data_IF_767512093310
#
_entry.id   IF_767512093310
#
_cell.length_a   1.000
_cell.length_b   1.000
_cell.length_c   1.000
_cell.angle_alpha   90.00
_cell.angle_beta   90.00
_cell.angle_gamma   90.00
#
_symmetry.space_group_name_H-M   'P 1'
#
loop_
_entity.id
_entity.type
_entity.pdbx_description
1 polymer ?
#
# COMPACT_ATOMS: atom_id res chain seq x y z
N UNK A 1 21.60 1.39 -2.77
CA UNK A 1 20.84 2.97 -3.08
C UNK A 1 20.15 2.27 -4.63
N UNK A 2 20.67 1.54 -5.56
CA UNK A 2 19.77 0.91 -6.70
C UNK A 2 19.01 -0.58 -6.53
N UNK A 3 18.78 -1.31 -5.12
CA UNK A 3 18.16 -2.25 -4.75
C UNK A 3 17.02 -1.79 -4.18
N UNK A 4 15.91 -2.27 -4.34
CA UNK A 4 14.99 -2.53 -3.37
C UNK A 4 15.13 -3.68 -2.60
N UNK A 5 14.01 -3.01 -1.60
CA UNK A 5 13.45 -3.93 -0.23
C UNK A 5 14.71 -3.94 0.77
N UNK A 6 15.20 -4.58 1.45
CA UNK A 6 16.22 -4.47 3.12
C UNK A 6 17.02 -5.21 2.87
N UNK A 7 18.55 -4.87 3.12
CA UNK A 7 19.29 -5.38 3.65
C UNK A 7 19.26 -6.23 4.83
N UNK A 8 18.80 -5.94 5.87
CA UNK A 8 18.45 -6.15 7.05
C UNK A 8 17.61 -7.17 6.96
N UNK A 9 16.75 -7.79 6.61
CA UNK A 9 15.36 -8.50 6.32
C UNK A 9 14.91 -7.68 6.98
N UNK A 10 13.44 -8.40 7.41
CA UNK A 10 12.48 -8.36 8.13
C UNK A 10 11.59 -9.20 8.87
N UNK A 11 11.51 -8.90 9.90
CA UNK A 11 10.14 -9.94 11.00
C UNK A 11 8.70 -9.60 10.72
N UNK A 12 8.01 -10.02 10.91
CA UNK A 12 6.10 -9.93 11.26
C UNK A 12 6.17 -10.43 12.91
N UNK A 13 7.08 -10.20 13.93
CA UNK A 13 6.57 -10.86 14.89
C UNK A 13 6.41 -9.30 15.43
N UNK A 14 5.58 -8.84 16.31
CA UNK A 14 4.67 -8.46 17.22
C UNK A 14 4.75 -8.43 18.68
N UNK A 15 6.12 -7.86 19.11
CA UNK A 15 6.49 -8.12 20.26
C UNK A 15 5.52 -8.09 21.26
N UNK A 16 4.84 -7.07 21.58
CA UNK A 16 3.49 -7.03 22.23
C UNK A 16 1.90 -7.63 21.92
N UNK A 17 2.24 -8.71 21.01
CA UNK A 17 0.78 -9.32 21.02
C UNK A 17 1.44 -10.79 20.68
N UNK A 18 2.21 -11.56 21.08
CA UNK A 18 2.44 -13.06 20.91
C UNK A 18 2.03 -13.38 22.21
N UNK A 19 1.33 -14.71 21.57
CA UNK A 19 0.73 -16.03 22.73
C UNK A 19 2.23 -17.04 22.79
N UNK A 20 2.56 -17.72 23.83
CA UNK A 20 2.87 -18.84 23.44
C UNK A 20 2.28 -19.88 23.03
N UNK A 21 2.75 -21.36 22.84
CA UNK A 21 2.21 -22.36 22.14
C UNK A 21 0.56 -22.98 23.21
N UNK A 22 1.12 -22.30 24.28
CA UNK A 22 -0.34 -22.79 25.34
C UNK A 22 -1.77 -21.55 25.07
N UNK A 23 -1.29 -20.25 24.40
CA UNK A 23 -2.13 -19.15 24.61
C UNK A 23 -1.86 -18.61 25.62
N UNK A 24 -0.90 -18.32 26.23
CA UNK A 24 -0.52 -17.58 27.34
C UNK A 24 0.36 -15.99 26.57
N UNK A 25 0.24 -15.10 27.27
CA UNK A 25 0.78 -13.90 26.90
C UNK A 25 2.48 -13.93 27.04
N UNK A 26 2.93 -14.00 25.47
CA UNK A 26 4.53 -14.11 26.23
C UNK A 26 5.19 -12.93 26.02
N UNK A 27 6.34 -12.50 27.18
CA UNK A 27 6.52 -10.89 27.29
C UNK A 27 7.78 -11.08 26.71
N UNK A 28 7.89 -10.60 25.00
CA UNK A 28 8.94 -9.97 24.46
C UNK A 28 9.36 -8.95 24.20
N UNK A 29 8.38 -7.80 24.81
CA UNK A 29 9.31 -6.39 25.45
C UNK A 29 10.29 -6.74 26.56
N UNK A 30 10.39 -7.19 27.26
CA UNK A 30 11.50 -7.24 28.41
C UNK A 30 12.31 -7.95 27.97
N UNK A 31 12.56 -8.88 27.31
CA UNK A 31 13.87 -9.88 26.27
C UNK A 31 14.04 -8.24 25.35
N UNK A 32 13.21 -8.02 24.75
CA UNK A 32 13.89 -6.53 24.06
C UNK A 32 15.06 -5.69 24.87
N UNK A 33 14.08 -5.00 25.77
CA UNK A 33 14.58 -4.27 26.34
C UNK A 33 16.46 -4.93 27.22
N UNK A 34 15.78 -5.91 28.08
CA UNK A 34 17.35 -6.75 28.56
C UNK A 34 18.36 -6.66 27.57
N UNK A 35 18.19 -7.23 25.86
CA UNK A 35 18.75 -7.57 24.51
C UNK A 35 19.44 -5.58 24.44
N UNK A 36 18.92 -4.70 24.80
CA UNK A 36 19.13 -3.25 24.34
C UNK A 36 20.24 -2.86 25.11
N UNK A 37 19.95 -3.18 26.69
CA UNK A 37 20.86 -2.72 27.66
C UNK A 37 22.59 -3.71 27.68
N UNK A 38 21.89 -5.21 27.33
CA UNK A 38 23.40 -6.52 27.29
C UNK A 38 24.26 -5.75 26.30
N UNK A 39 23.56 -5.78 24.73
CA UNK A 39 24.15 -4.91 23.96
C UNK A 39 25.05 -3.78 23.66
N UNK A 40 24.86 -3.39 25.12
CA UNK A 40 25.19 -1.80 25.22
C UNK A 40 24.71 -1.05 23.95
N UNK A 41 23.41 -0.83 23.84
CA UNK A 41 22.99 -0.28 22.31
C UNK A 41 22.56 0.98 22.99
N UNK A 42 22.93 2.41 22.03
CA UNK A 42 22.56 4.07 22.39
C UNK A 42 21.58 4.35 22.17
N UNK A 43 21.26 4.11 20.93
CA UNK A 43 19.86 3.83 20.43
C UNK A 43 19.27 2.59 19.51
N UNK A 44 18.31 2.67 19.13
CA UNK A 44 17.71 1.98 18.11
C UNK A 44 16.73 2.17 16.94
N UNK A 45 17.32 2.28 15.63
CA UNK A 45 16.54 2.78 14.82
C UNK A 45 15.29 1.80 14.14
N UNK A 46 14.03 2.32 14.25
CA UNK A 46 13.00 1.51 13.50
C UNK A 46 12.77 1.94 12.06
N UNK A 47 13.21 1.02 11.27
CA UNK A 47 12.39 1.56 9.57
C UNK A 47 11.38 0.50 9.26
N UNK A 48 10.33 1.11 9.02
CA UNK A 48 8.87 0.41 8.87
C UNK A 48 7.74 1.28 8.72
N UNK A 49 6.94 0.15 7.93
CA UNK A 49 5.22 1.13 8.33
C UNK A 49 4.94 1.10 9.46
N UNK A 50 3.33 1.44 9.63
CA UNK A 50 2.57 1.71 10.49
C UNK A 50 3.35 0.93 12.23
N UNK A 51 3.24 -0.50 11.39
CA UNK A 51 2.95 -1.77 12.58
C UNK A 51 4.56 -1.44 13.30
N UNK A 52 5.55 -1.37 12.51
CA UNK A 52 6.84 -0.94 13.24
C UNK A 52 6.60 0.25 14.00
N UNK A 53 6.19 1.49 13.68
CA UNK A 53 6.15 2.45 14.13
C UNK A 53 5.29 2.73 15.59
N UNK A 54 4.10 1.74 15.51
CA UNK A 54 3.59 1.88 16.95
C UNK A 54 4.64 0.84 17.58
N UNK A 55 5.23 -0.33 17.27
CA UNK A 55 6.56 -0.85 18.21
C UNK A 55 7.04 -0.10 18.69
N UNK A 56 7.89 0.66 18.10
CA UNK A 56 8.79 1.71 18.14
C UNK A 56 8.53 2.66 19.24
N UNK A 57 7.61 3.55 19.03
CA UNK A 57 6.61 4.00 20.25
C UNK A 57 6.38 3.46 21.41
N UNK A 58 5.97 2.00 21.57
CA UNK A 58 5.35 1.38 22.70
C UNK A 58 7.22 1.15 23.90
N UNK A 59 8.27 0.88 23.01
CA UNK A 59 9.31 0.18 23.17
C UNK A 59 10.25 1.95 24.11
N UNK A 60 9.67 3.36 23.13
CA UNK A 60 10.53 4.25 23.86
C UNK A 60 9.25 4.95 24.97
N UNK A 61 8.15 4.24 25.05
CA UNK A 61 7.35 4.77 26.18
C UNK A 61 7.88 3.71 27.41
N UNK A 62 8.60 2.60 27.04
CA UNK A 62 9.91 2.20 28.46
C UNK A 62 11.31 2.28 28.27
N UNK A 63 11.32 3.51 28.08
CA UNK A 63 12.73 4.05 28.44
C UNK A 63 13.70 4.00 27.17
N UNK A 64 13.40 3.30 26.44
CA UNK A 64 14.49 2.62 25.22
C UNK A 64 14.65 4.48 24.28
N UNK A 65 16.20 4.26 23.90
CA UNK A 65 16.01 5.95 22.87
C UNK A 65 15.93 5.16 21.72
N UNK A 66 15.05 5.40 21.38
CA UNK A 66 14.48 4.90 19.68
C UNK A 66 13.87 6.21 18.83
N UNK A 67 14.56 5.95 17.45
CA UNK A 67 14.71 6.75 16.18
C UNK A 67 13.62 5.90 15.53
N UNK A 68 12.11 6.70 14.78
CA UNK A 68 11.55 5.40 13.49
C UNK A 68 11.74 6.50 12.40
N UNK A 69 11.63 5.76 11.14
CA UNK A 69 11.77 6.53 9.92
C UNK A 69 10.71 5.39 9.41
N UNK A 70 9.98 6.07 8.49
CA UNK A 70 8.62 5.69 7.94
C UNK A 70 9.10 5.17 6.77
N UNK A 71 8.83 4.23 6.39
CA UNK A 71 9.05 3.16 5.19
C UNK A 71 8.01 2.36 4.93
N UNK A 72 6.87 2.68 3.78
CA UNK A 72 5.59 1.76 3.57
C UNK A 72 5.49 2.25 2.09
N UNK A 73 5.26 1.80 0.94
CA UNK A 73 4.39 2.03 -0.30
C UNK A 73 2.90 2.48 0.31
N UNK A 74 2.05 2.31 1.48
CA UNK A 74 1.20 2.27 1.78
C UNK A 74 0.10 4.32 2.04
N UNK A 75 1.59 4.73 2.49
CA UNK A 75 1.68 6.30 2.92
C UNK A 75 0.79 6.47 3.78
N UNK A 76 0.26 5.31 4.94
CA UNK A 76 -0.18 5.54 5.97
C UNK A 76 0.06 6.09 6.91
N UNK A 77 1.58 6.21 7.58
CA UNK A 77 2.27 6.63 8.13
C UNK A 77 1.90 7.85 8.80
N UNK A 78 1.00 8.38 10.22
CA UNK A 78 0.53 9.51 11.06
C UNK A 78 1.50 10.45 11.50
N UNK A 79 1.53 11.75 10.97
CA UNK A 79 2.68 12.46 11.09
C UNK A 79 3.83 12.87 10.42
N UNK A 80 3.35 11.71 9.07
CA UNK A 80 4.34 11.87 7.76
C UNK A 80 3.30 12.11 6.61
N UNK A 81 4.19 13.10 5.56
CA UNK A 81 3.46 13.79 4.83
C UNK A 81 4.02 12.63 3.61
N UNK A 82 5.07 11.88 3.47
CA UNK A 82 5.37 11.03 2.72
C UNK A 82 6.19 10.04 2.96
N UNK A 83 5.79 8.68 2.67
CA UNK A 83 6.96 7.49 2.99
C UNK A 83 7.79 7.30 1.77
N UNK A 84 8.89 6.82 2.30
CA UNK A 84 9.69 6.51 0.85
C UNK A 84 9.61 4.80 0.90
N UNK A 85 9.26 4.66 -0.79
CA UNK A 85 8.14 3.14 -0.64
C UNK A 85 7.69 3.47 -1.75
N UNK A 86 6.77 4.57 -1.08
CA UNK A 86 5.60 5.03 -2.05
C UNK A 86 5.73 5.36 -3.39
N UNK A 87 6.05 6.59 -3.64
CA UNK A 87 6.56 7.08 -4.98
C UNK A 87 7.12 5.77 -6.11
N UNK A 88 8.15 4.99 -5.65
CA UNK A 88 8.62 3.61 -6.44
C UNK A 88 7.24 2.86 -7.03
N UNK A 89 5.96 2.44 -5.64
CA UNK A 89 5.39 1.66 -5.73
C UNK A 89 3.52 2.39 -6.50
N UNK A 90 3.37 3.55 -6.89
CA UNK A 90 3.00 4.52 -7.77
C UNK A 90 3.39 4.41 -9.31
N UNK A 91 4.68 4.36 -9.43
CA UNK A 91 5.44 4.54 -11.06
C UNK A 91 5.00 3.27 -11.14
N UNK A 92 5.17 2.13 -10.66
CA UNK A 92 4.91 0.69 -10.77
C UNK A 92 3.91 -0.08 -11.26
N UNK A 93 2.72 0.81 -10.73
CA UNK A 93 1.19 0.83 -10.83
C UNK A 93 0.74 1.36 -11.76
N UNK A 94 1.08 3.13 -12.02
CA UNK A 94 1.13 3.34 -13.32
C UNK A 94 1.41 3.26 -14.47
N UNK A 95 2.38 2.09 -14.64
CA UNK A 95 3.37 1.45 -15.76
C UNK A 95 2.32 0.84 -16.32
N UNK A 96 1.86 -0.18 -14.82
CA UNK A 96 1.30 -1.38 -15.09
C UNK A 96 -0.30 -0.64 -15.65
N UNK A 97 -0.96 -0.21 -15.80
CA UNK A 97 -2.12 1.39 -15.79
C UNK A 97 -1.76 1.31 -17.43
N UNK A 98 -0.92 2.01 -17.60
CA UNK A 98 -0.71 2.21 -19.45
C UNK A 98 -0.39 1.01 -20.03
N UNK A 99 -0.15 -0.13 -19.50
CA UNK A 99 -0.35 -1.22 -20.80
C UNK A 99 -1.61 -2.00 -20.81
N UNK A 100 -2.18 -1.89 -19.92
CA UNK A 100 -3.89 -2.13 -20.09
C UNK A 100 -4.64 -1.30 -20.79
N UNK A 101 -3.78 0.10 -21.53
CA UNK A 101 -4.96 0.93 -22.04
C UNK A 101 -5.66 0.34 -23.46
N UNK A 102 -3.99 -0.43 -24.02
CA UNK A 102 -3.79 -0.53 -25.49
C UNK A 102 -4.78 -1.77 -25.89
N UNK A 103 -4.84 -3.23 -24.69
CA UNK A 103 -5.58 -3.85 -24.74
C UNK A 103 -6.98 -3.49 -24.30
N UNK A 104 -7.23 -3.08 -23.41
CA UNK A 104 -8.72 -2.26 -22.97
C UNK A 104 -9.54 -1.90 -24.44
N UNK A 105 -8.71 -0.65 -25.01
CA UNK A 105 -9.23 -0.42 -25.84
C UNK A 105 -9.50 -1.30 -27.61
N UNK A 106 -7.96 -1.87 -27.86
CA UNK A 106 -8.45 -2.77 -28.79
C UNK A 106 -9.95 -4.08 -28.47
N UNK A 107 -9.89 -4.44 -27.24
CA UNK A 107 -11.19 -5.61 -27.35
C UNK A 107 -12.47 -4.66 -26.82
N UNK A 108 -12.62 -3.63 -26.34
CA UNK A 108 -13.78 -2.74 -25.77
C UNK A 108 -13.67 -3.13 -24.45
N UNK A 109 -13.04 -2.77 -23.81
CA UNK A 109 -13.45 -4.17 -22.54
C UNK A 109 -13.33 -2.86 -20.95
N UNK A 110 -14.29 -3.21 -20.06
CA UNK A 110 -13.92 -2.50 -18.90
C UNK A 110 -13.20 -3.20 -18.06
N UNK A 111 -11.86 -3.02 -17.47
CA UNK A 111 -10.48 -2.87 -17.05
C UNK A 111 -10.50 -2.53 -15.57
N UNK A 112 -10.52 -3.54 -14.79
CA UNK A 112 -10.30 -3.56 -13.25
C UNK A 112 -9.05 -3.76 -12.62
N UNK A 113 -8.48 -2.73 -12.35
CA UNK A 113 -7.06 -2.76 -11.83
C UNK A 113 -6.70 -2.93 -9.81
N UNK A 114 -6.77 -3.46 -9.54
CA UNK A 114 -6.83 -3.60 -8.27
C UNK A 114 -4.92 -3.33 -7.68
N UNK A 115 -5.28 -2.05 -6.75
CA UNK A 115 -3.52 -1.86 -6.38
C UNK A 115 -3.76 -1.84 -4.96
N UNK A 116 -2.53 -2.31 -4.44
CA UNK A 116 -1.91 -2.45 -3.14
C UNK A 116 -2.52 -0.96 -2.18
N UNK A 117 -2.12 -0.96 -0.52
CA UNK A 117 -2.60 0.82 -0.46
C UNK A 117 -3.29 -0.07 0.97
N UNK A 118 -3.16 -1.19 1.76
CA UNK A 118 -4.24 -1.53 2.95
C UNK A 118 -5.31 -1.23 3.17
N UNK A 119 -5.47 -0.29 4.07
CA UNK A 119 -6.50 0.28 4.42
C UNK A 119 -6.10 2.01 3.81
N UNK A 120 -5.40 2.33 3.13
CA UNK A 120 -5.54 3.69 2.73
C UNK A 120 -5.62 3.54 1.15
N UNK A 121 -5.93 5.06 0.27
CA UNK A 121 -6.41 4.70 -1.02
C UNK A 121 -5.30 5.45 -1.74
N UNK A 122 -4.63 6.08 -0.93
CA UNK A 122 -3.12 6.87 -1.51
C UNK A 122 -2.49 6.48 -2.57
N UNK A 123 -2.27 5.07 -2.98
CA UNK A 123 -2.10 4.35 -4.22
C UNK A 123 -2.84 4.56 -5.49
N UNK A 124 -3.94 3.91 -4.89
CA UNK A 124 -5.16 4.31 -5.94
C UNK A 124 -5.10 5.41 -6.56
N UNK A 125 -5.52 6.23 -5.64
CA UNK A 125 -5.61 7.89 -6.17
C UNK A 125 -4.44 7.96 -7.19
N UNK A 126 -2.95 8.27 -6.69
CA UNK A 126 -1.98 8.78 -7.76
C UNK A 126 -1.78 7.72 -8.65
N UNK A 127 -1.48 6.67 -9.02
CA UNK A 127 -1.75 6.01 -9.68
C UNK A 127 -2.59 6.09 -10.57
N UNK A 128 -4.34 5.85 -10.43
CA UNK A 128 -4.98 6.07 -10.99
C UNK A 128 -5.30 7.01 -11.60
N UNK A 129 -5.00 8.23 -11.22
CA UNK A 129 -4.93 9.45 -11.99
C UNK A 129 -3.65 9.70 -12.99
N UNK A 130 -2.61 9.28 -12.53
CA UNK A 130 -1.45 9.18 -13.60
C UNK A 130 -1.59 8.81 -14.62
N UNK A 131 -2.10 7.03 -14.49
CA UNK A 131 -2.64 6.35 -15.54
C UNK A 131 -3.58 6.21 -16.09
N UNK A 132 -4.61 7.49 -15.57
CA UNK A 132 -5.48 7.70 -16.86
C UNK A 132 -6.95 6.72 -16.05
N UNK A 133 -7.26 6.63 -15.07
CA UNK A 133 -8.25 5.65 -14.68
C UNK A 133 -9.26 6.65 -15.12
N UNK A 134 -10.41 6.21 -14.92
CA UNK A 134 -11.66 6.83 -15.74
C UNK A 134 -12.66 7.33 -14.44
N UNK A 135 -12.16 6.15 -13.87
CA UNK A 135 -12.92 5.39 -12.11
C UNK A 135 -11.91 4.96 -11.36
N UNK A 136 -11.90 6.03 -10.08
CA UNK A 136 -11.08 5.50 -8.48
C UNK A 136 -11.61 5.02 -7.65
N UNK A 137 -11.81 4.12 -7.22
CA UNK A 137 -12.40 3.78 -5.88
C UNK A 137 -11.20 3.68 -4.46
N UNK A 138 -11.70 4.07 -3.25
CA UNK A 138 -11.29 4.71 -2.29
C UNK A 138 -11.66 4.71 -1.28
N UNK A 139 -11.06 3.57 -0.13
CA UNK A 139 -11.62 3.13 1.13
C UNK A 139 -11.66 4.23 1.89
N UNK A 140 -11.15 5.29 1.74
CA UNK A 140 -11.58 6.28 2.60
C UNK A 140 -13.14 7.30 2.20
N UNK A 141 -13.55 6.87 0.48
CA UNK A 141 -14.70 6.97 0.53
C UNK A 141 -15.89 6.44 -0.15
N UNK A 142 -16.98 6.60 0.86
CA UNK A 142 -18.32 6.47 0.13
C UNK A 142 -18.62 5.63 -1.05
N UNK A 143 -19.21 4.93 -1.83
CA UNK A 143 -19.04 4.56 -3.33
C UNK A 143 -20.57 3.82 -3.40
N UNK A 144 -21.38 3.79 -4.21
CA UNK A 144 -22.00 3.62 -4.73
C UNK A 144 -22.13 2.35 -5.93
N UNK A 145 -22.23 1.12 -5.99
CA UNK A 145 -21.76 0.46 -6.87
C UNK A 145 -23.18 0.67 -8.06
N UNK A 146 -24.36 0.71 -7.91
CA UNK A 146 -24.87 1.23 -8.99
C UNK A 146 -24.09 2.74 -10.03
N UNK A 147 -24.07 3.66 -9.35
CA UNK A 147 -23.24 4.67 -9.78
C UNK A 147 -22.45 4.41 -10.47
N UNK A 148 -21.14 3.59 -9.84
CA UNK A 148 -20.07 3.06 -10.92
C UNK A 148 -20.45 2.65 -11.94
N UNK A 149 -21.82 1.34 -11.83
CA UNK A 149 -22.54 0.72 -13.30
C UNK A 149 -22.74 1.86 -14.34
N UNK A 150 -23.74 2.88 -14.00
CA UNK A 150 -23.99 3.92 -14.35
C UNK A 150 -22.92 4.75 -15.03
N UNK A 151 -22.07 5.47 -14.72
CA UNK A 151 -21.09 5.81 -15.07
C UNK A 151 -20.02 5.04 -16.37
N UNK A 152 -19.65 3.42 -16.12
CA UNK A 152 -19.57 2.97 -16.91
C UNK A 152 -20.29 3.19 -18.38
N UNK A 153 -21.70 2.74 -18.22
CA UNK A 153 -22.34 2.30 -19.01
C UNK A 153 -22.74 3.92 -19.77
N UNK A 154 -22.36 4.89 -19.17
CA UNK A 154 -22.31 6.23 -19.99
C UNK A 154 -21.70 6.40 -20.69
N UNK A 155 -20.48 6.04 -20.05
CA UNK A 155 -19.00 6.45 -20.89
C UNK A 155 -19.04 5.48 -22.64
N UNK A 156 -19.83 4.28 -22.02
CA UNK A 156 -19.72 3.00 -23.80
C UNK A 156 -21.27 4.29 -24.53
N UNK A 157 -21.98 4.73 -23.76
CA UNK A 157 -23.08 5.08 -24.95
C UNK A 157 -22.55 6.31 -25.39
N UNK A 158 -21.56 7.32 -24.47
CA UNK A 158 -20.88 8.15 -25.05
C UNK A 158 -19.79 7.89 -26.19
N UNK A 159 -20.17 6.59 -26.98
CA UNK A 159 -18.72 6.48 -27.89
C UNK A 159 -16.87 6.35 -27.29
N UNK A 160 -17.05 6.33 -25.76
CA UNK A 160 -16.27 5.98 -25.34
C UNK A 160 -15.85 3.91 -25.21
N UNK A 161 -14.82 3.97 -25.91
CA UNK A 161 -14.78 2.39 -26.41
C UNK A 161 -14.53 1.41 -25.36
N UNK A 162 -13.70 1.95 -24.09
CA UNK A 162 -13.76 1.18 -23.27
C UNK A 162 -13.62 2.15 -21.86
N UNK A 163 -13.15 1.91 -20.44
CA UNK A 163 -13.17 1.94 -19.46
C UNK A 163 -11.84 1.01 -18.72
N UNK A 164 -11.09 1.96 -17.64
CA UNK A 164 -10.26 1.86 -17.07
C UNK A 164 -10.73 2.28 -15.43
N UNK A 165 -10.42 1.02 -14.39
CA UNK A 165 -11.58 1.06 -13.10
C UNK A 165 -10.17 0.70 -12.06
N UNK A 166 -9.67 2.16 -11.70
CA UNK A 166 -8.41 1.34 -10.46
C UNK A 166 -9.20 1.52 -8.54
N UNK A 167 -9.20 0.65 -8.57
CA UNK A 167 -9.79 0.42 -7.40
C UNK A 167 -8.38 -0.35 -6.16
N UNK A 168 -8.48 0.91 -4.85
CA UNK A 168 -7.51 0.23 -4.08
C UNK A 168 -8.27 -1.35 -3.04
N UNK A 169 -7.34 -1.96 -2.71
CA UNK A 169 -7.47 -3.47 -2.10
C UNK A 169 -8.25 -3.40 -0.69
N UNK A 170 -8.37 -2.36 -0.06
CA UNK A 170 -8.89 -1.52 1.17
C UNK A 170 -10.63 -1.41 0.65
N UNK A 171 -10.81 -0.87 -0.25
CA UNK A 171 -12.48 -0.29 -0.11
C UNK A 171 -13.73 -1.59 0.21
N UNK A 172 -14.65 -0.75 1.02
CA UNK A 172 -15.49 -1.61 1.02
C UNK A 172 -16.61 -2.50 0.59
N UNK A 173 -16.38 -3.76 1.23
CA UNK A 173 -17.22 -4.76 -0.05
C UNK A 173 -17.83 -6.00 0.71
N UNK A 174 -18.91 -6.36 0.13
CA UNK A 174 -19.83 -7.60 1.28
C UNK A 174 -19.13 -8.97 1.22
N UNK A 175 -18.02 -9.15 0.36
CA UNK A 175 -17.21 -10.71 0.41
C UNK A 175 -15.96 -10.58 0.97
N UNK A 176 -15.50 -11.72 1.19
CA UNK A 176 -13.94 -12.12 1.23
C UNK A 176 -13.03 -12.51 -0.14
N UNK A 177 -13.30 -11.40 -1.06
CA UNK A 177 -12.48 -11.71 -2.22
C UNK A 177 -12.05 -10.36 -2.63
N UNK A 178 -10.90 -10.52 -3.74
CA UNK A 178 -10.34 -9.48 -3.98
C UNK A 178 -11.40 -8.10 -4.32
N UNK A 179 -11.27 -6.69 -4.46
CA UNK A 179 -11.65 -6.01 -4.64
C UNK A 179 -12.04 -5.50 -6.14
N UNK A 180 -10.81 -6.19 -6.91
CA UNK A 180 -11.10 -6.11 -8.53
C UNK A 180 -12.32 -6.83 -8.95
N UNK A 181 -12.28 -8.17 -8.23
CA UNK A 181 -13.57 -9.26 -8.59
C UNK A 181 -14.98 -9.14 -8.21
N UNK A 182 -15.17 -8.23 -7.44
CA UNK A 182 -16.18 -7.65 -6.62
C UNK A 182 -16.72 -6.84 -7.63
N UNK A 183 -15.90 -5.49 -7.82
CA UNK A 183 -16.41 -4.65 -8.86
C UNK A 183 -16.73 -5.13 -10.11
N UNK A 184 -15.98 -6.03 -10.87
CA UNK A 184 -16.10 -6.48 -12.70
C UNK A 184 -17.34 -7.26 -12.23
N UNK A 185 -17.73 -8.47 -11.61
CA UNK A 185 -18.64 -8.86 -11.21
C UNK A 185 -20.12 -7.65 -11.36
N UNK A 186 -19.89 -7.07 -10.66
CA UNK A 186 -21.12 -6.05 -10.71
C UNK A 186 -21.50 -4.99 -11.58
N UNK A 187 -20.06 -4.77 -12.56
CA UNK A 187 -20.54 -3.99 -13.81
C UNK A 187 -20.83 -4.42 -14.76
N UNK A 188 -19.88 -6.02 -15.38
CA UNK A 188 -20.44 -6.96 -15.87
C UNK A 188 -21.50 -7.69 -15.70
N UNK A 189 -22.55 -7.44 -14.54
CA UNK A 189 -23.76 -7.85 -14.05
C UNK A 189 -24.72 -7.27 -14.84
N UNK A 190 -24.57 -5.58 -14.32
CA UNK A 190 -25.25 -4.14 -14.86
C UNK A 190 -25.77 -3.97 -15.68
N UNK A 191 -24.18 -3.93 -16.76
CA UNK A 191 -23.91 -3.52 -17.90
C UNK A 191 -23.99 -4.56 -18.89
N UNK A 192 -23.62 -6.15 -18.79
CA UNK A 192 -23.76 -6.79 -19.69
C UNK A 192 -22.14 -6.51 -20.66
N UNK A 193 -21.38 -5.66 -20.07
CA UNK A 193 -19.96 -5.40 -20.98
C UNK A 193 -19.28 -5.95 -20.29
N UNK A 194 -18.26 -6.89 -21.33
CA UNK A 194 -17.34 -7.13 -20.89
C UNK A 194 -16.13 -6.92 -19.68
N UNK A 195 -15.97 -7.32 -18.60
CA UNK A 195 -14.72 -6.91 -17.94
C UNK A 195 -13.86 -8.03 -17.69
N UNK A 196 -12.78 -7.32 -17.28
CA UNK A 196 -11.49 -7.85 -16.96
C UNK A 196 -11.02 -7.67 -15.82
N UNK A 197 -10.37 -7.95 -14.85
CA UNK A 197 -9.79 -7.79 -13.73
C UNK A 197 -8.08 -8.17 -13.45
N UNK A 198 -6.97 -7.24 -12.97
CA UNK A 198 -6.02 -7.57 -12.80
C UNK A 198 -5.54 -6.72 -11.19
N UNK A 199 -5.45 -8.25 -10.57
CA UNK A 199 -4.52 -7.35 -9.28
C UNK A 199 -3.22 -7.82 -9.12
N UNK A 200 -2.72 -6.20 -9.59
CA UNK A 200 -1.19 -6.01 -9.45
C UNK A 200 -0.42 -6.38 -7.66
N UNK A 201 -1.02 -6.79 -6.70
CA UNK A 201 -0.15 -7.22 -5.27
C UNK A 201 1.27 -7.04 -5.34
N UNK A 202 1.56 -8.34 -5.09
CA UNK A 202 2.99 -8.08 -4.66
C UNK A 202 4.39 -7.36 -5.28
N UNK A 203 3.88 -7.33 -6.71
CA UNK A 203 4.54 -6.28 -7.84
C UNK A 203 5.09 -4.85 -8.04
N UNK A 204 3.72 -4.53 -6.54
CA UNK A 204 4.53 -2.93 -6.51
C UNK A 204 5.35 -2.61 -5.32
N UNK A 205 5.76 -4.30 -4.69
CA UNK A 205 6.85 -3.86 -3.60
C UNK A 205 7.89 -4.25 -4.17
N UNK A 206 8.38 -4.46 -5.69
CA UNK A 206 9.29 -5.02 -6.06
C UNK A 206 10.06 -3.74 -7.22
N UNK A 207 11.57 -4.15 -8.03
CA UNK A 207 11.99 -3.17 -8.67
C UNK A 207 13.23 -2.50 -8.13
N UNK A 208 13.26 -1.85 -8.55
CA UNK A 208 14.26 0.02 -8.21
C UNK A 208 13.44 0.79 -7.29
N UNK A 209 14.20 1.82 -6.66
CA UNK A 209 13.42 2.65 -5.87
C UNK A 209 13.89 3.66 -6.95
N UNK A 210 12.58 4.78 -7.23
CA UNK A 210 12.56 5.78 -7.57
C UNK A 210 14.05 6.46 -7.42
N UNK A 211 14.03 7.50 -8.10
CA UNK A 211 14.98 8.79 -7.72
C UNK A 211 14.53 9.37 -6.42
N UNK A 212 13.52 10.26 -6.83
CA UNK A 212 12.72 10.33 -5.12
C UNK A 212 12.15 9.96 -4.25
N UNK A 213 12.28 8.68 -4.01
CA UNK A 213 12.74 7.87 -2.97
C UNK A 213 14.01 7.33 -2.23
N UNK A 214 15.05 7.39 -3.33
CA UNK A 214 16.01 7.41 -2.74
C UNK A 214 16.72 8.15 -2.10
N UNK A 215 16.42 9.49 -2.21
CA UNK A 215 16.89 11.35 -2.20
C UNK A 215 16.10 11.19 -0.66
N UNK A 216 14.46 11.11 -0.24
CA UNK A 216 14.18 11.22 0.19
C UNK A 216 14.32 9.90 1.67
N UNK A 217 14.57 9.03 1.68
CA UNK A 217 15.53 7.60 1.92
C UNK A 217 16.76 7.77 2.76
N UNK A 218 17.47 8.81 1.72
CA UNK A 218 18.73 8.96 2.04
C UNK A 218 18.51 10.27 3.32
N UNK A 219 17.71 11.23 3.30
CA UNK A 219 17.45 12.59 4.04
C UNK A 219 16.77 11.90 5.19
N UNK A 220 15.72 10.93 5.27
CA UNK A 220 15.44 10.52 6.74
C UNK A 220 16.47 10.10 7.52
N UNK A 221 17.44 8.64 6.35
CA UNK A 221 18.43 7.91 7.09
C UNK A 221 19.32 9.15 8.06
N UNK A 222 19.77 10.39 6.95
CA UNK A 222 20.86 11.22 7.33
C UNK A 222 20.43 11.99 9.06
N UNK A 223 18.97 12.73 8.83
CA UNK A 223 18.24 12.78 10.21
C UNK A 223 18.32 12.07 11.15
N UNK A 224 17.79 11.05 10.66
CA UNK A 224 18.04 9.78 12.16
C UNK A 224 19.43 9.62 12.84
N UNK A 225 20.37 9.77 12.14
CA UNK A 225 21.61 9.35 12.27
C UNK A 225 22.21 10.61 13.19
N UNK A 226 21.39 11.61 12.96
CA UNK A 226 21.73 13.41 13.90
C UNK A 226 20.91 13.35 15.29
N UNK A 227 19.69 12.49 15.12
CA UNK A 227 18.87 12.07 16.47
C UNK A 227 19.37 11.38 17.25
N UNK A 228 20.50 10.70 17.22
CA UNK A 228 21.42 9.37 17.76
C UNK A 228 22.10 10.64 18.55
#
# INVERSE_FOLDING_TARGET
>A
LTLGGTILGTSREKPFKMVDNNGEAKDKPEAIIQNYFNLGLDALVCIGGNGTMKTANMLSKQGLNVVGIPKTIDNDVWGTDVTFGFESAVEIATEAIDRLHTTANSHRRVMIIEVMGHNAGWLALYAGTAGGGDIILLPELPYNIRSVCKKVESRYNDNKPYSIVVVAEGIERPEKRSAASYIAEAIGTYTGLETRETVLGYIQRGGSPSPFDRILATEYGAFAAQCI
#
